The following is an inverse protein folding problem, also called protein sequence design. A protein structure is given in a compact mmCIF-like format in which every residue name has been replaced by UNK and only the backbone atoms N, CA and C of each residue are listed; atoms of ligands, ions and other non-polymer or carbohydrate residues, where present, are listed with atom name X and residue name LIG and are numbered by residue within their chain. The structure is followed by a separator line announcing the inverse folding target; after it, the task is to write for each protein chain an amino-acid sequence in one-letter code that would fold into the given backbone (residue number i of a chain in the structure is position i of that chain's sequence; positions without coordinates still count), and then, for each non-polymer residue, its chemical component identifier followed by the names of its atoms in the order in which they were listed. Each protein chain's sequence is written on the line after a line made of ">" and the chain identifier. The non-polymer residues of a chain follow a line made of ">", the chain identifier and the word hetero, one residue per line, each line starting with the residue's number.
data_IF_403966522762
#
_entry.id   IF_403966522762
#
_cell.length_a   1.000
_cell.length_b   1.000
_cell.length_c   1.000
_cell.angle_alpha   90.00
_cell.angle_beta   90.00
_cell.angle_gamma   90.00
#
_symmetry.space_group_name_H-M   'P 1'
#
loop_
_entity.id
_entity.type
_entity.pdbx_description
1 polymer ?
#
# COMPACT_ATOMS: atom_id res chain seq x y z
N UNK A 1 10.12 -9.01 -12.12
CA UNK A 1 9.82 -9.84 -10.83
C UNK A 1 8.47 -10.64 -11.30
N UNK A 2 8.22 -11.41 -11.44
CA UNK A 2 7.01 -11.56 -11.70
C UNK A 2 5.95 -12.00 -10.12
N UNK A 3 4.40 -12.50 -10.38
CA UNK A 3 4.10 -12.64 -9.37
C UNK A 3 4.15 -13.09 -8.42
N UNK A 4 4.40 -14.36 -8.27
CA UNK A 4 5.20 -15.31 -7.79
C UNK A 4 6.27 -15.32 -6.86
N UNK A 5 7.16 -14.82 -7.37
CA UNK A 5 8.70 -14.60 -6.87
C UNK A 5 8.20 -13.15 -5.97
N UNK A 6 7.28 -11.95 -6.06
CA UNK A 6 6.74 -11.12 -5.20
C UNK A 6 6.28 -11.52 -3.97
N UNK A 7 5.45 -11.98 -4.04
CA UNK A 7 4.58 -12.43 -3.07
C UNK A 7 5.86 -13.38 -2.30
N UNK A 8 6.40 -14.24 -2.75
CA UNK A 8 7.37 -15.20 -2.04
C UNK A 8 8.52 -14.23 -0.84
N UNK A 9 8.81 -12.84 -1.82
CA UNK A 9 9.66 -12.23 -1.29
C UNK A 9 8.68 -10.98 0.15
N UNK A 10 7.54 -10.84 -0.35
CA UNK A 10 6.50 -9.85 0.77
C UNK A 10 6.54 -10.65 1.89
N UNK A 11 5.97 -12.17 1.75
CA UNK A 11 5.72 -13.00 2.60
C UNK A 11 6.67 -13.18 3.21
N UNK A 12 8.07 -12.87 3.20
CA UNK A 12 9.40 -13.40 4.19
C UNK A 12 9.04 -12.22 4.86
N UNK A 13 8.03 -11.54 5.32
CA UNK A 13 7.62 -11.03 6.91
C UNK A 13 6.62 -11.44 7.26
N UNK A 14 6.88 -11.96 8.11
CA UNK A 14 5.67 -12.93 8.99
C UNK A 14 4.46 -12.09 9.24
N UNK A 15 4.51 -10.77 9.45
CA UNK A 15 3.49 -10.01 10.00
C UNK A 15 2.55 -9.90 8.79
N UNK A 16 2.87 -9.93 7.43
CA UNK A 16 2.66 -9.33 6.22
C UNK A 16 2.29 -10.75 6.53
N UNK A 17 1.80 -12.20 6.73
CA UNK A 17 1.35 -13.06 6.32
C UNK A 17 0.60 -13.22 7.56
N UNK A 18 0.90 -12.74 9.11
CA UNK A 18 -0.28 -12.90 10.20
C UNK A 18 -1.11 -11.96 9.60
N UNK A 19 -1.27 -11.07 9.03
CA UNK A 19 -2.19 -10.06 8.92
C UNK A 19 -3.14 -10.31 7.59
N UNK A 20 -2.46 -10.97 6.21
CA UNK A 20 -3.50 -11.99 5.40
C UNK A 20 -4.53 -13.15 5.69
N UNK A 21 -3.87 -13.75 6.60
CA UNK A 21 -4.74 -14.94 7.53
C UNK A 21 -5.33 -14.63 8.30
N UNK A 22 -5.50 -13.04 8.87
CA UNK A 22 -6.58 -12.47 9.83
C UNK A 22 -7.55 -11.88 9.05
N UNK A 23 -7.38 -11.18 8.03
CA UNK A 23 -8.63 -10.32 6.97
C UNK A 23 -9.68 -11.36 7.09
N UNK A 24 -10.29 -12.32 6.92
CA UNK A 24 -11.23 -12.70 6.90
C UNK A 24 -12.21 -12.62 7.98
N UNK A 25 -11.42 -12.82 9.14
CA UNK A 25 -11.95 -12.48 10.29
C UNK A 25 -12.57 -10.85 10.61
N UNK A 26 -12.19 -10.31 10.07
CA UNK A 26 -12.60 -9.00 10.28
C UNK A 26 -14.38 -8.78 9.19
N UNK A 27 -14.13 -10.05 8.70
CA UNK A 27 -15.70 -10.02 8.28
C UNK A 27 -16.07 -8.31 7.13
N UNK A 28 -14.89 -7.54 6.36
CA UNK A 28 -15.17 -6.65 5.90
C UNK A 28 -15.15 -7.00 4.33
N UNK A 29 -15.92 -6.09 3.42
CA UNK A 29 -16.15 -6.07 1.99
C UNK A 29 -14.57 -5.88 1.52
N UNK A 30 -14.10 -6.89 0.21
CA UNK A 30 -13.36 -6.00 -0.32
C UNK A 30 -11.97 -5.72 0.33
N UNK A 31 -11.56 -6.59 1.09
CA UNK A 31 -10.26 -6.47 2.05
C UNK A 31 -9.08 -6.42 1.23
N UNK A 32 -7.80 -5.18 1.72
CA UNK A 32 -6.31 -6.04 0.85
C UNK A 32 -5.52 -5.13 2.18
N UNK A 33 -4.49 -5.61 1.92
CA UNK A 33 -2.74 -5.32 2.87
C UNK A 33 -2.21 -4.97 1.52
N UNK A 34 -2.05 -3.84 1.92
CA UNK A 34 -1.75 -2.63 0.75
C UNK A 34 -0.47 -2.60 0.89
N UNK A 35 0.48 -1.79 0.13
CA UNK A 35 1.51 -0.78 -0.42
C UNK A 35 2.62 -1.03 0.97
N UNK A 36 2.81 -0.11 1.68
CA UNK A 36 4.29 0.00 2.59
C UNK A 36 5.06 -1.39 2.88
N UNK A 37 4.39 -2.28 3.62
CA UNK A 37 4.58 -3.76 4.28
C UNK A 37 5.06 -4.19 3.10
N UNK A 38 4.30 -4.38 2.25
CA UNK A 38 4.54 -5.31 0.87
C UNK A 38 5.85 -5.10 0.18
N UNK A 39 5.64 -3.82 -0.37
CA UNK A 39 7.23 -3.25 -1.60
C UNK A 39 8.42 -2.81 -0.16
N UNK A 40 8.42 -2.56 0.82
CA UNK A 40 9.36 -2.46 1.72
C UNK A 40 10.05 -4.05 2.24
N UNK A 41 9.13 -5.21 2.19
CA UNK A 41 9.37 -6.47 2.81
C UNK A 41 10.18 -7.08 1.41
N UNK A 42 9.89 -6.55 0.60
CA UNK A 42 10.37 -6.76 -1.19
C UNK A 42 11.96 -6.55 -0.58
N UNK A 43 11.80 -5.27 -0.92
CA UNK A 43 13.55 -4.25 -0.77
C UNK A 43 14.10 -5.00 0.53
N UNK A 44 13.83 -5.03 1.53
CA UNK A 44 14.18 -5.94 2.96
C UNK A 44 15.10 -7.01 2.04
N UNK A 45 14.51 -7.70 1.00
CA UNK A 45 15.12 -8.96 0.79
C UNK A 45 15.87 -8.75 -0.48
N UNK A 46 15.49 -7.89 -0.89
CA UNK A 46 16.83 -7.32 -1.89
C UNK A 46 18.14 -6.93 -1.54
N UNK A 47 18.13 -6.29 -0.40
CA UNK A 47 18.99 -5.91 0.12
C UNK A 47 19.75 -6.45 1.19
N UNK A 48 19.13 -7.90 1.75
CA UNK A 48 20.08 -8.14 2.64
C UNK A 48 19.32 -8.07 4.25
N UNK A 49 18.30 -7.16 4.67
CA UNK A 49 17.71 -6.50 5.66
C UNK A 49 17.00 -7.66 6.25
N UNK A 50 16.31 -7.57 7.63
CA UNK A 50 15.90 -7.75 8.11
C UNK A 50 14.24 -7.70 7.64
N UNK A 51 13.36 -8.70 7.90
CA UNK A 51 12.00 -8.28 6.81
C UNK A 51 11.02 -7.65 7.00
N UNK A 52 11.07 -7.30 8.02
CA UNK A 52 10.05 -6.38 9.15
C UNK A 52 11.04 -4.64 9.12
N UNK A 53 12.22 -4.70 8.74
CA UNK A 53 13.53 -3.59 9.03
C UNK A 53 12.32 -2.03 7.96
N UNK A 54 12.43 -0.96 9.03
CA UNK A 54 11.69 0.07 8.30
C UNK A 54 10.42 0.02 8.01
N UNK A 55 10.13 -1.15 8.35
CA UNK A 55 8.25 -0.80 8.54
C UNK A 55 7.51 0.06 9.55
N UNK A 56 6.90 0.86 9.40
CA UNK A 56 6.06 1.14 10.78
C UNK A 56 4.28 0.92 10.89
N UNK A 57 3.98 1.02 9.73
CA UNK A 57 2.88 0.85 9.51
C UNK A 57 2.21 -0.30 9.05
N UNK A 58 0.94 -1.34 8.84
CA UNK A 58 0.15 -2.23 7.95
C UNK A 58 -0.73 -1.09 7.40
N UNK A 59 -0.90 -1.01 6.33
CA UNK A 59 -1.96 -0.48 5.54
C UNK A 59 -3.06 -1.69 5.15
N UNK A 60 -4.44 -1.13 5.25
CA UNK A 60 -5.85 -2.10 5.36
C UNK A 60 -6.43 -1.25 4.42
N UNK A 61 -7.00 -1.34 3.69
CA UNK A 61 -8.02 -1.18 2.99
C UNK A 61 -9.36 -1.86 2.75
N UNK A 62 -10.02 -1.02 2.91
CA UNK A 62 -11.85 -2.50 2.23
C UNK A 62 -12.25 -1.31 1.66
N UNK A 63 -13.34 -2.01 0.88
CA UNK A 63 -15.07 -1.07 0.41
C UNK A 63 -16.56 -1.48 0.97
N UNK A 64 -16.71 -0.49 1.73
CA UNK A 64 -17.91 -0.43 1.74
C UNK A 64 -19.09 0.28 2.02
N UNK A 65 -20.05 0.35 1.06
CA UNK A 65 -20.92 1.18 0.42
C UNK A 65 -21.85 2.35 2.26
N UNK A 66 -21.32 1.59 3.18
CA UNK A 66 -21.36 2.27 4.70
C UNK A 66 -20.82 3.35 5.08
N UNK A 67 -20.66 4.68 4.61
CA UNK A 67 -19.78 5.56 5.28
C UNK A 67 -20.20 6.41 6.05
N UNK A 68 -21.26 5.82 7.14
CA UNK A 68 -21.24 6.61 8.26
C UNK A 68 -19.66 6.31 9.30
N UNK A 69 -19.40 7.00 9.82
CA UNK A 69 -18.64 7.32 10.98
C UNK A 69 -18.16 5.94 11.79
N UNK A 70 -19.32 5.72 12.74
CA UNK A 70 -19.56 4.43 13.38
C UNK A 70 -19.21 2.99 12.84
N UNK A 71 -19.39 3.00 11.28
CA UNK A 71 -19.23 1.83 10.50
C UNK A 71 -17.55 1.86 10.64
N UNK A 72 -16.99 2.93 9.72
CA UNK A 72 -15.56 2.74 10.44
C UNK A 72 -14.63 2.55 11.41
N UNK A 73 -15.42 3.32 12.29
CA UNK A 73 -14.71 3.24 13.55
C UNK A 73 -14.81 1.51 14.49
N UNK A 74 -16.04 1.51 14.82
CA UNK A 74 -16.10 -0.37 14.66
C UNK A 74 -15.19 -0.76 13.94
N UNK A 75 -15.25 -0.64 12.81
CA UNK A 75 -13.90 -1.82 12.12
C UNK A 75 -12.39 -1.83 12.03
N UNK A 76 -11.97 -0.13 12.64
CA UNK A 76 -10.93 0.00 13.29
C UNK A 76 -10.71 -0.67 14.34
N UNK A 77 -12.06 -0.47 15.36
CA UNK A 77 -11.60 -0.90 16.14
C UNK A 77 -11.60 -2.86 16.33
N UNK A 78 -12.26 -3.25 15.99
CA UNK A 78 -12.07 -4.78 15.79
C UNK A 78 -10.68 -4.93 15.23
N UNK A 79 -9.86 -4.50 13.41
CA UNK A 79 -8.62 -4.58 13.06
C UNK A 79 -7.64 -4.85 14.25
N UNK A 80 -8.11 -3.68 14.92
CA UNK A 80 -6.69 -3.63 16.37
C UNK A 80 -6.99 -4.28 17.30
N UNK A 81 -8.03 -5.05 17.86
CA UNK A 81 -8.32 -6.44 18.85
C UNK A 81 -7.53 -7.27 17.55
N UNK A 82 -7.92 -7.44 16.81
CA UNK A 82 -7.97 -8.57 16.23
C UNK A 82 -5.73 -9.05 15.90
N UNK A 83 -5.35 -7.92 15.39
CA UNK A 83 -3.98 -7.77 15.41
C UNK A 83 -3.07 -7.33 16.87
N UNK A 84 -3.67 -7.25 17.65
CA UNK A 84 -3.24 -6.61 18.88
C UNK A 84 -2.05 -7.44 18.95
N UNK A 85 -2.05 -8.75 18.96
CA UNK A 85 -0.98 -9.65 19.85
C UNK A 85 0.17 -9.77 18.63
N UNK A 86 -0.01 -9.24 17.34
CA UNK A 86 1.43 -9.00 16.63
C UNK A 86 1.93 -7.76 17.26
N UNK A 87 1.72 -6.85 18.18
CA UNK A 87 2.42 -5.57 18.86
C UNK A 87 2.97 -4.54 17.65
N UNK A 88 2.40 -4.64 16.15
CA UNK A 88 2.22 -3.65 15.59
C UNK A 88 1.26 -2.35 15.27
N UNK A 89 1.73 -1.05 14.70
CA UNK A 89 0.33 -0.42 14.16
C UNK A 89 -0.09 -1.34 12.92
N UNK A 90 -1.64 -1.20 12.56
CA UNK A 90 -2.34 -1.40 11.93
C UNK A 90 -3.33 -0.31 11.44
N UNK A 91 -3.45 0.34 10.10
CA UNK A 91 -4.09 1.60 9.54
C UNK A 91 -5.12 0.85 8.81
N UNK A 92 -6.54 1.05 9.49
CA UNK A 92 -7.73 0.45 8.65
C UNK A 92 -8.45 1.22 7.90
N UNK A 93 -8.93 1.33 6.63
CA UNK A 93 -9.37 2.76 6.02
C UNK A 93 -10.36 1.94 5.20
N UNK A 94 -11.69 2.57 5.24
CA UNK A 94 -12.86 2.24 4.17
C UNK A 94 -12.80 3.01 3.28
N UNK A 95 -12.17 2.92 1.62
CA UNK A 95 -11.99 3.64 0.52
C UNK A 95 -13.61 4.58 -0.18
N UNK A 96 -14.31 3.56 0.14
CA UNK A 96 -15.91 4.33 -0.07
C UNK A 96 -15.88 5.88 0.75
N UNK A 97 -15.00 5.96 1.82
CA UNK A 97 -15.14 7.15 2.46
C UNK A 97 -14.12 8.39 2.17
N UNK A 98 -13.03 7.70 1.89
CA UNK A 98 -11.76 8.61 1.39
C UNK A 98 -12.19 10.12 0.98
N UNK A 99 -12.87 10.31 -0.08
CA UNK A 99 -13.37 11.64 -0.89
C UNK A 99 -14.35 12.77 0.37
N UNK A 100 -14.75 12.02 1.46
CA UNK A 100 -15.03 13.04 2.34
C UNK A 100 -14.23 13.85 3.44
N UNK A 101 -12.92 13.24 3.26
CA UNK A 101 -12.07 14.02 4.08
C UNK A 101 -10.52 13.91 3.46
N UNK A 102 -10.54 13.70 2.24
CA UNK A 102 -9.01 14.38 1.84
C UNK A 102 -8.97 15.48 1.54
N UNK A 103 -9.76 16.00 0.80
CA UNK A 103 -9.82 17.60 0.17
C UNK A 103 -9.70 18.43 1.48
N UNK A 104 -10.36 18.31 2.60
CA UNK A 104 -9.96 18.90 3.62
C UNK A 104 -8.68 18.58 4.24
N UNK A 105 -8.30 17.85 3.69
CA UNK A 105 -6.79 17.33 4.68
C UNK A 105 -5.85 17.23 3.75
N UNK A 106 -5.66 17.85 2.60
CA UNK A 106 -4.76 17.70 1.39
C UNK A 106 -5.00 18.72 0.62
N UNK A 107 -6.11 19.70 0.31
CA UNK A 107 -6.33 20.43 0.23
C UNK A 107 -6.83 20.16 -2.01
N UNK A 108 -6.67 19.26 -2.19
CA UNK A 108 -7.10 18.50 -3.39
C UNK A 108 -8.28 17.59 -3.39
N UNK A 109 -8.45 17.75 -4.63
CA UNK A 109 -10.02 17.01 -5.25
C UNK A 109 -9.52 15.75 -5.11
N UNK A 110 -10.83 14.73 -4.07
CA UNK A 110 -10.40 13.53 -4.34
C UNK A 110 -12.23 12.74 -4.91
N UNK A 111 -12.26 12.05 -5.89
CA UNK A 111 -13.66 12.03 -6.70
C UNK A 111 -14.19 10.66 -5.38
N UNK A 112 -15.17 10.52 -5.60
CA UNK A 112 -15.50 8.71 -4.66
C UNK A 112 -14.70 7.33 -5.45
N UNK A 113 -14.56 6.84 -5.13
CA UNK A 113 -14.48 5.50 -5.20
C UNK A 113 -15.42 4.53 -5.28
N UNK A 114 -14.85 2.90 -5.92
CA UNK A 114 -15.70 2.24 -6.27
C UNK A 114 -15.69 1.04 -6.16
N UNK A 115 -14.45 0.31 -5.19
CA UNK A 115 -13.74 -0.64 -5.18
C UNK A 115 -12.37 0.11 -4.25
N UNK A 116 -11.56 -0.73 -3.47
CA UNK A 116 -10.25 -0.84 -2.57
C UNK A 116 -9.42 -0.95 -4.10
N UNK A 117 -9.42 -1.14 -4.63
CA UNK A 117 -8.19 -1.21 -5.79
C UNK A 117 -8.23 0.27 -6.19
N UNK A 118 -8.99 0.88 -6.31
CA UNK A 118 -9.43 2.66 -6.97
C UNK A 118 -8.58 3.54 -6.00
N UNK A 119 -8.45 2.73 -4.62
CA UNK A 119 -7.56 3.67 -3.64
C UNK A 119 -6.21 3.46 -3.76
N UNK A 120 -5.91 2.29 -4.19
CA UNK A 120 -4.30 1.37 -4.69
C UNK A 120 -3.45 2.69 -5.81
N UNK A 121 -4.42 2.55 -6.99
CA UNK A 121 -4.63 3.64 -8.02
C UNK A 121 -3.64 4.99 -7.57
N UNK A 122 -4.38 5.61 -6.46
CA UNK A 122 -4.29 6.60 -6.08
C UNK A 122 -2.93 7.41 -5.10
N UNK A 123 -2.17 5.79 -4.99
CA UNK A 123 -1.01 6.21 -3.90
C UNK A 123 -0.08 7.05 -4.96
N UNK A 124 1.37 7.68 -4.30
CA UNK A 124 2.39 8.25 -5.52
C UNK A 124 3.07 7.74 -6.17
N UNK A 125 3.47 6.70 -6.02
CA UNK A 125 4.28 6.34 -7.10
C UNK A 125 4.03 4.40 -7.44
N UNK A 126 3.92 4.01 -8.33
CA UNK A 126 4.17 2.45 -9.10
C UNK A 126 4.77 1.43 -8.06
N UNK A 127 5.80 1.98 -7.73
CA UNK A 127 6.23 0.59 -6.50
C UNK A 127 5.11 0.47 -5.37
N UNK A 128 4.35 1.99 -4.88
CA UNK A 128 3.57 1.68 -3.33
C UNK A 128 2.01 0.99 -4.06
N UNK A 129 2.06 1.13 -5.62
CA UNK A 129 0.54 0.61 -6.24
C UNK A 129 0.43 -0.95 -5.98
N UNK A 130 0.29 -1.68 -4.81
CA UNK A 130 0.41 -2.55 -4.68
C UNK A 130 -0.38 -3.40 -3.64
N UNK A 131 -1.39 -4.47 -3.70
CA UNK A 131 -2.23 -4.92 -3.25
C UNK A 131 -2.17 -6.40 -2.78
N UNK A 132 -2.49 -7.58 -1.60
CA UNK A 132 -2.66 -8.80 -1.68
C UNK A 132 -3.86 -8.98 -1.29
N UNK A 133 -4.61 -9.83 -1.44
CA UNK A 133 -6.01 -9.97 -0.86
C UNK A 133 -5.78 -11.64 -0.54
N UNK A 134 -6.56 -11.79 0.50
CA UNK A 134 -7.20 -13.12 0.81
C UNK A 134 -8.23 -13.38 0.01
N UNK A 135 -8.27 -14.34 -0.15
CA UNK A 135 -9.35 -14.82 -1.60
C UNK A 135 -9.68 -16.05 -2.28
N UNK A 136 -11.04 -17.30 -2.13
CA UNK A 136 -11.22 -18.36 -2.64
C UNK A 136 -10.17 -19.35 -1.66
N UNK A 137 -9.51 -19.61 -1.03
CA UNK A 137 -7.87 -20.11 -0.28
C UNK A 137 -6.28 -20.25 -0.91
N UNK A 138 -6.73 -18.71 -1.87
CA UNK A 138 -4.98 -18.12 -2.08
C UNK A 138 -5.18 -17.00 -1.88
N UNK A 139 -4.16 -16.57 -2.19
CA UNK A 139 -3.87 -15.10 -2.42
C UNK A 139 -4.08 -14.33 -4.21
N UNK A 140 -4.29 -13.05 -3.94
CA UNK A 140 -4.88 -12.21 -4.97
C UNK A 140 -4.22 -11.11 -4.78
N UNK A 141 -3.02 -10.64 -6.06
CA UNK A 141 -2.33 -9.67 -5.89
C UNK A 141 -3.08 -8.67 -7.06
N UNK A 142 -2.81 -7.34 -6.33
CA UNK A 142 -3.65 -6.03 -7.23
C UNK A 142 -2.45 -5.04 -7.91
N UNK A 143 -1.77 -4.87 -8.57
CA UNK A 143 -0.41 -4.50 -9.05
C UNK A 143 -0.48 -3.67 -10.63
N UNK A 144 -1.32 -2.29 -10.93
CA UNK A 144 -1.78 -2.07 -12.00
C UNK A 144 -0.33 -1.70 -13.12
N UNK A 145 0.67 -1.18 -12.25
CA UNK A 145 2.02 -1.40 -13.09
C UNK A 145 2.90 -2.75 -12.82
N UNK A 146 2.44 -3.74 -12.66
CA UNK A 146 3.15 -4.81 -12.10
C UNK A 146 4.71 -4.85 -10.98
N UNK A 147 5.57 -5.32 -11.20
CA UNK A 147 5.90 -5.54 -10.18
C UNK A 147 7.61 -4.90 -10.44
N UNK A 148 7.63 -4.23 -11.74
CA UNK A 148 9.15 -4.00 -12.23
C UNK A 148 9.88 -2.62 -11.39
N UNK A 149 8.87 -1.68 -10.74
CA UNK A 149 9.61 -0.75 -10.23
C UNK A 149 9.50 -1.13 -8.31
N UNK A 150 9.47 -1.65 -8.12
CA UNK A 150 9.35 -2.58 -6.78
C UNK A 150 10.64 -3.47 -7.23
N UNK A 151 10.64 -4.45 -8.19
CA UNK A 151 12.34 -4.40 -8.39
C UNK A 151 13.08 -4.87 -8.56
N UNK A 152 13.46 -3.33 -9.26
CA UNK A 152 14.46 -2.40 -9.34
C UNK A 152 14.76 -0.85 -8.24
N UNK A 153 13.79 -1.16 -7.17
CA UNK A 153 14.07 -0.46 -6.35
C UNK A 153 13.94 1.25 -6.69
N UNK A 154 12.87 1.22 -7.99
CA UNK A 154 12.33 2.67 -8.34
C UNK A 154 11.60 3.66 -7.72
N UNK A 155 11.45 4.55 -7.51
CA UNK A 155 10.41 5.84 -7.08
C UNK A 155 10.54 6.95 -8.41
N UNK A 156 9.54 6.85 -8.87
CA UNK A 156 8.41 7.46 -9.86
C UNK A 156 7.33 8.47 -9.47
N UNK A 157 6.90 9.14 -10.10
CA UNK A 157 5.98 9.59 -10.33
C UNK A 157 4.77 9.05 -10.42
N UNK A 158 3.81 8.72 -9.91
CA UNK A 158 2.07 8.35 -10.39
C UNK A 158 1.96 8.69 -11.74
N UNK A 159 1.42 8.46 -12.80
CA UNK A 159 1.67 8.89 -14.04
C UNK A 159 -0.14 9.68 -14.23
N UNK A 160 -0.67 9.08 -13.34
CA UNK A 160 -2.30 8.92 -13.14
C UNK A 160 -2.56 10.47 -12.33
N UNK A 161 -3.77 10.87 -12.21
CA UNK A 161 -4.48 12.01 -11.72
C UNK A 161 -4.44 11.86 -9.61
N UNK A 162 -4.11 13.15 -9.60
CA UNK A 162 -3.95 13.27 -7.82
C UNK A 162 -2.57 13.27 -7.64
N UNK A 163 -1.68 13.47 -8.65
CA UNK A 163 -0.16 13.34 -7.94
C UNK A 163 0.13 14.76 -7.37
N UNK A 164 0.83 14.62 -5.93
CA UNK A 164 1.26 15.63 -5.32
C UNK A 164 2.99 15.36 -5.10
N UNK A 165 3.65 15.93 -5.69
CA UNK A 165 4.81 15.87 -6.44
C UNK A 165 5.79 16.38 -5.14
N UNK A 166 5.28 17.36 -4.25
CA UNK A 166 6.29 17.86 -3.01
C UNK A 166 6.14 16.17 -1.78
N UNK A 167 4.70 16.03 -1.87
CA UNK A 167 4.61 14.56 -0.68
C UNK A 167 5.15 13.13 -0.87
N UNK A 168 5.63 13.41 -2.68
CA UNK A 168 6.30 12.50 -3.01
C UNK A 168 7.78 12.51 -2.71
N UNK A 169 8.42 13.95 -2.76
CA UNK A 169 9.76 13.84 -2.42
C UNK A 169 10.45 13.73 -1.47
N UNK A 170 9.24 14.12 -0.35
CA UNK A 170 9.29 14.13 1.07
C UNK A 170 9.40 12.25 1.42
N UNK A 171 8.69 11.60 1.26
CA UNK A 171 8.37 10.12 1.23
C UNK A 171 9.58 9.29 0.57
N UNK A 172 10.05 9.82 -0.29
CA UNK A 172 10.81 9.23 -1.28
C UNK A 172 12.59 9.68 -0.80
N UNK A 173 12.47 10.65 -0.36
CA UNK A 173 13.66 11.34 0.50
C UNK A 173 13.88 10.12 2.09
N UNK A 174 13.13 10.10 3.07
CA UNK A 174 13.39 9.52 4.16
C UNK A 174 12.78 7.21 3.66
N UNK A 175 12.81 7.60 2.57
CA UNK A 175 12.91 5.90 1.89
C UNK A 175 14.49 5.56 1.90
N UNK A 176 14.36 6.91 1.35
CA UNK A 176 16.23 6.66 0.55
C UNK A 176 17.44 6.69 1.69
N UNK A 177 16.67 7.40 2.75
CA UNK A 177 17.76 7.47 4.05
C UNK A 177 17.60 5.59 4.48
N UNK A 178 16.89 5.18 4.31
CA UNK A 178 16.84 3.74 4.93
C UNK A 178 17.44 2.52 4.04
N UNK A 179 16.57 3.21 2.68
CA UNK A 179 17.47 2.26 1.40
C UNK A 179 18.15 2.70 0.52
N UNK A 180 19.52 3.39 0.50
CA UNK A 180 20.39 4.06 -0.15
C UNK A 180 20.16 3.55 -1.54
N UNK A 181 20.25 2.37 -1.97
CA UNK A 181 20.08 1.58 -2.98
C UNK A 181 18.97 2.15 -4.05
N UNK A 182 17.88 2.78 -3.52
CA UNK A 182 16.76 3.01 -4.45
C UNK A 182 17.07 4.51 -5.50
N UNK A 183 16.65 4.49 -6.50
CA UNK A 183 16.80 4.97 -7.21
C UNK A 183 15.23 5.96 -7.43
N UNK A 184 15.43 6.97 -7.39
CA UNK A 184 14.92 8.39 -7.76
C UNK A 184 14.14 8.98 -8.63
N UNK A 185 13.09 9.06 -9.41
CA UNK A 185 13.24 9.52 -11.02
C UNK A 185 12.54 10.70 -10.62
N UNK A 186 13.08 12.02 -11.28
CA UNK A 186 12.48 13.64 -10.54
C UNK A 186 11.33 13.61 -11.96
N UNK A 187 10.54 14.52 -11.41
CA UNK A 187 8.89 14.85 -12.35
C UNK A 187 9.13 14.99 -13.99
N UNK A 188 10.43 15.63 -14.07
CA UNK A 188 10.98 16.10 -15.41
C UNK A 188 11.89 15.17 -16.36
N UNK A 189 12.24 14.03 -16.35
CA UNK A 189 12.94 13.08 -16.93
C UNK A 189 11.99 12.18 -17.49
N UNK A 190 10.56 11.73 -17.23
CA UNK A 190 10.21 10.94 -17.73
C UNK A 190 9.36 11.38 -19.10
N UNK A 191 9.93 11.75 -19.57
CA UNK A 191 9.47 12.56 -20.55
C UNK A 191 10.68 12.04 -22.17
N UNK A 192 11.50 11.27 -22.36
CA UNK A 192 12.74 11.50 -22.69
C UNK A 192 12.89 10.34 -22.94
N UNK A 193 12.66 9.07 -22.65
CA UNK A 193 12.60 7.86 -23.05
C UNK A 193 11.78 7.02 -24.23
N UNK A 194 10.91 7.66 -24.60
CA UNK A 194 9.88 7.27 -25.81
C UNK A 194 10.33 7.81 -27.09
N UNK A 195 11.58 7.44 -27.80
CA UNK A 195 11.62 7.33 -28.92
C UNK A 195 11.92 6.63 -29.26
#
# INVERSE_FOLDING_TARGET
>A
MDEARFLSLALANDINRAILDGLPELSLPDTWLVSGSLFQAVWNALTDRAPDYGIKDYDIFYFDPDTSWEAEDRAIARARALFAPLGIEVELRNQARVHLWYPEKFGMPYPPLSCATDGIDRFLAPACMVGVQAAGGGLRTYAPFGFGDIATMTIRPNPVANFNAGRLAEKAARWKEKWPELTIVESGQAALSRS
#
